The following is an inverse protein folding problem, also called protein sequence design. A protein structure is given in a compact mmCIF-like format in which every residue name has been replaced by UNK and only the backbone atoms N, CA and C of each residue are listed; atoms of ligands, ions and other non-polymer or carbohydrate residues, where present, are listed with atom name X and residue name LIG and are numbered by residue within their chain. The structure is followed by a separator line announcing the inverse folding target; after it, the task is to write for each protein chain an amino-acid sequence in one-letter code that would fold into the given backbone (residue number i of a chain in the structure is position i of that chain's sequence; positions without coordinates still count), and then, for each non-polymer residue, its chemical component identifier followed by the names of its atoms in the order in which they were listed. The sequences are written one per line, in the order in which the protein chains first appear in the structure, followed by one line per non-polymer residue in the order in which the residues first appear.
data_IF_955032042471
#
_entry.id   IF_955032042471
#
_cell.length_a   1.000
_cell.length_b   1.000
_cell.length_c   1.000
_cell.angle_alpha   90.00
_cell.angle_beta   90.00
_cell.angle_gamma   90.00
#
_symmetry.space_group_name_H-M   'P 1'
#
loop_
_entity.id
_entity.type
_entity.pdbx_description
1 polymer ?
#
# COMPACT_ATOMS: atom_id res chain seq x y z
N UNK A 1 23.24 23.50 33.71
CA UNK A 1 22.93 22.35 33.00
C UNK A 1 22.65 21.21 33.67
N UNK A 2 21.76 20.23 33.93
CA UNK A 2 20.35 20.52 33.48
C UNK A 2 19.67 19.32 33.82
N UNK A 3 19.08 19.89 34.74
CA UNK A 3 17.94 18.94 35.75
C UNK A 3 16.93 18.83 35.81
N UNK A 4 16.03 20.06 35.25
CA UNK A 4 14.38 20.13 35.21
C UNK A 4 13.57 19.46 34.06
N UNK A 5 13.92 19.05 32.72
CA UNK A 5 12.67 18.73 32.25
C UNK A 5 12.04 17.64 32.25
N UNK A 6 13.20 16.65 32.67
CA UNK A 6 12.76 14.75 32.79
C UNK A 6 12.18 14.65 34.34
N UNK A 7 12.14 15.92 35.22
CA UNK A 7 11.52 15.45 36.39
C UNK A 7 10.13 16.18 36.70
N UNK A 8 10.15 17.31 35.60
CA UNK A 8 8.63 17.98 35.41
C UNK A 8 8.13 16.88 34.10
N UNK A 9 8.29 16.12 32.91
CA UNK A 9 7.79 15.26 33.17
C UNK A 9 7.38 13.52 33.51
N UNK A 10 7.99 13.42 34.28
CA UNK A 10 8.00 12.31 35.45
C UNK A 10 6.87 12.19 36.37
N UNK A 11 6.95 13.81 36.81
CA UNK A 11 5.34 14.47 37.68
C UNK A 11 4.58 14.14 37.22
N UNK A 12 4.05 14.86 35.87
CA UNK A 12 3.39 14.58 34.68
C UNK A 12 2.68 12.88 34.59
N UNK A 13 3.41 12.52 34.19
CA UNK A 13 2.80 10.74 34.25
C UNK A 13 2.52 10.11 35.24
N UNK A 14 3.27 10.86 36.70
CA UNK A 14 2.97 10.18 37.53
C UNK A 14 1.17 11.01 38.38
N UNK A 15 0.94 12.19 38.08
CA UNK A 15 -0.15 13.12 38.07
C UNK A 15 -1.48 12.17 37.16
N UNK A 16 -1.07 11.57 35.77
CA UNK A 16 -2.23 11.22 34.73
C UNK A 16 -2.48 9.93 35.52
N UNK A 17 -1.23 9.77 36.08
CA UNK A 17 -1.77 7.96 36.77
C UNK A 17 -2.77 7.93 38.20
N UNK A 18 -2.61 8.76 38.95
CA UNK A 18 -2.96 9.31 39.47
C UNK A 18 -4.63 9.36 39.60
N UNK A 19 -4.78 10.76 38.76
CA UNK A 19 -6.20 10.82 38.29
C UNK A 19 -7.08 9.97 37.66
N UNK A 20 -6.75 8.81 37.31
CA UNK A 20 -7.48 8.06 36.57
C UNK A 20 -7.90 8.04 35.13
N UNK A 21 -7.26 9.27 34.45
CA UNK A 21 -7.60 9.56 33.25
C UNK A 21 -7.06 9.27 31.87
N UNK A 22 -5.68 7.92 32.33
CA UNK A 22 -5.33 6.97 31.33
C UNK A 22 -6.45 5.82 31.15
N UNK A 23 -7.55 6.35 30.97
CA UNK A 23 -8.67 5.21 30.44
C UNK A 23 -8.30 5.71 29.07
N UNK A 24 -7.40 5.61 28.18
CA UNK A 24 -7.58 5.64 26.66
C UNK A 24 -7.67 4.39 26.26
N UNK A 25 -8.82 4.15 25.89
CA UNK A 25 -9.10 2.94 25.50
C UNK A 25 -8.00 2.32 24.67
N UNK A 26 -7.33 1.05 24.42
CA UNK A 26 -6.65 1.18 23.19
C UNK A 26 -7.22 0.51 22.05
N UNK A 27 -7.72 1.68 21.32
CA UNK A 27 -7.21 1.14 19.71
C UNK A 27 -6.52 0.58 19.37
N UNK A 28 -7.43 -0.86 19.21
CA UNK A 28 -6.22 -1.60 19.09
C UNK A 28 -5.63 -1.58 17.88
N UNK A 29 -4.11 -1.16 18.31
CA UNK A 29 -2.64 -1.30 17.46
C UNK A 29 -2.63 -2.68 16.81
N UNK A 30 -2.48 -2.33 15.27
CA UNK A 30 -1.91 -3.41 14.38
C UNK A 30 -0.60 -4.01 15.45
N UNK A 31 -1.04 -5.15 15.90
CA UNK A 31 0.10 -5.87 16.08
C UNK A 31 1.53 -5.89 14.95
N UNK A 32 2.75 -5.49 15.80
CA UNK A 32 3.24 -5.48 15.07
C UNK A 32 4.43 -6.11 14.03
N UNK A 33 4.35 -7.57 14.62
CA UNK A 33 4.31 -8.90 13.88
C UNK A 33 3.51 -9.04 12.49
N UNK A 34 1.95 -8.44 12.88
CA UNK A 34 0.58 -8.99 12.02
C UNK A 34 1.14 -7.96 10.97
N UNK A 35 1.80 -6.79 11.32
CA UNK A 35 2.26 -6.08 9.90
C UNK A 35 3.38 -5.86 9.39
N UNK A 36 4.78 -6.29 9.77
CA UNK A 36 5.21 -6.79 9.39
C UNK A 36 5.33 -8.63 8.40
N UNK A 37 4.22 -9.17 9.00
CA UNK A 37 3.80 -9.82 8.01
C UNK A 37 3.10 -9.75 6.65
N UNK A 38 2.36 -8.55 6.91
CA UNK A 38 1.96 -8.22 6.34
C UNK A 38 2.66 -7.46 4.86
N UNK A 39 3.41 -6.64 5.10
CA UNK A 39 4.37 -5.84 4.26
C UNK A 39 5.14 -6.57 3.96
N UNK A 40 6.28 -8.08 4.25
CA UNK A 40 6.70 -9.15 3.53
C UNK A 40 6.21 -10.02 2.54
N UNK A 41 5.08 -10.11 2.65
CA UNK A 41 4.14 -10.50 1.81
C UNK A 41 3.37 -9.31 0.46
N UNK A 42 3.16 -8.43 0.87
CA UNK A 42 3.22 -7.02 -0.06
C UNK A 42 4.33 -6.93 -0.92
N UNK A 43 5.32 -6.64 -0.59
CA UNK A 43 6.56 -6.30 -1.24
C UNK A 43 6.61 -7.16 -2.72
N UNK A 44 6.47 -8.78 -2.22
CA UNK A 44 6.66 -9.05 -3.57
C UNK A 44 5.97 -8.98 -5.05
N UNK A 45 4.65 -8.84 -4.37
CA UNK A 45 2.98 -8.34 -5.22
C UNK A 45 3.56 -7.23 -5.69
N UNK A 46 3.82 -5.99 -5.03
CA UNK A 46 3.69 -4.36 -5.83
C UNK A 46 5.19 -4.40 -6.57
N UNK A 47 6.54 -4.54 -5.67
CA UNK A 47 7.65 -4.68 -6.76
C UNK A 47 7.63 -5.86 -7.99
N UNK A 48 7.39 -6.57 -7.53
CA UNK A 48 6.70 -8.09 -8.42
C UNK A 48 5.85 -7.37 -10.21
N UNK A 49 5.01 -6.89 -9.42
CA UNK A 49 4.00 -6.16 -10.32
C UNK A 49 4.91 -5.12 -11.15
N UNK A 50 5.46 -4.13 -10.51
CA UNK A 50 6.44 -3.48 -11.67
C UNK A 50 7.29 -3.90 -12.56
N UNK A 51 8.07 -4.84 -11.66
CA UNK A 51 9.56 -5.20 -12.52
C UNK A 51 8.57 -6.22 -13.81
N UNK A 52 7.17 -6.88 -13.63
CA UNK A 52 6.46 -7.61 -14.73
C UNK A 52 5.92 -6.68 -15.74
N UNK A 53 5.17 -5.48 -15.38
CA UNK A 53 5.10 -4.50 -16.32
C UNK A 53 6.17 -3.83 -17.18
N UNK A 54 7.43 -3.33 -16.74
CA UNK A 54 8.76 -3.25 -16.79
C UNK A 54 8.95 -3.94 -18.40
N UNK A 55 9.52 -5.51 -17.39
CA UNK A 55 9.92 -6.00 -18.98
C UNK A 55 8.40 -7.00 -19.88
N UNK A 56 7.38 -6.34 -19.79
CA UNK A 56 6.33 -6.42 -20.92
C UNK A 56 5.75 -5.66 -21.80
N UNK A 57 5.81 -4.82 -21.58
CA UNK A 57 5.52 -3.07 -22.33
C UNK A 57 6.84 -2.29 -22.46
N UNK A 58 7.03 -1.74 -23.49
CA UNK A 58 8.56 -1.06 -23.88
C UNK A 58 7.33 0.27 -24.67
N UNK A 59 5.90 0.70 -24.59
CA UNK A 59 5.31 1.18 -24.89
C UNK A 59 5.69 2.79 -24.14
N UNK A 60 5.78 2.66 -22.62
CA UNK A 60 6.35 3.59 -22.16
C UNK A 60 7.50 3.97 -21.02
N UNK A 61 7.75 5.23 -21.38
CA UNK A 61 9.21 5.38 -20.77
C UNK A 61 9.34 5.16 -19.07
N UNK A 62 8.20 5.66 -18.61
CA UNK A 62 8.21 5.46 -17.37
C UNK A 62 7.35 4.74 -16.48
N UNK A 63 7.35 4.35 -15.56
CA UNK A 63 6.72 2.37 -15.50
C UNK A 63 6.71 2.87 -13.55
N UNK A 64 6.17 3.26 -12.71
CA UNK A 64 6.32 3.28 -11.61
C UNK A 64 4.72 3.02 -10.78
N UNK A 65 4.99 3.00 -9.64
CA UNK A 65 4.34 2.84 -8.28
C UNK A 65 4.26 3.74 -7.96
N UNK A 66 3.26 4.58 -7.00
CA UNK A 66 3.15 5.23 -5.82
C UNK A 66 1.76 4.52 -4.73
N UNK A 67 2.30 5.57 -3.42
CA UNK A 67 1.63 4.62 -2.48
C UNK A 67 0.77 6.47 -1.90
N UNK A 68 -0.44 6.38 -1.53
CA UNK A 68 -1.19 7.35 -1.22
C UNK A 68 -1.97 6.43 -0.11
N UNK A 69 -1.87 7.07 1.34
CA UNK A 69 -2.26 6.61 2.49
C UNK A 69 -2.98 7.87 3.42
N UNK A 70 -4.48 7.51 4.02
CA UNK A 70 -4.94 8.58 5.22
C UNK A 70 -3.41 9.29 6.30
N UNK A 71 -2.72 8.61 6.11
CA UNK A 71 -0.94 8.45 7.13
C UNK A 71 0.15 8.79 6.49
N UNK A 72 0.25 8.38 5.74
CA UNK A 72 1.31 8.24 4.40
C UNK A 72 1.43 9.18 3.40
N UNK A 73 1.92 10.59 3.84
CA UNK A 73 2.28 11.36 2.64
C UNK A 73 2.72 10.71 1.39
N UNK A 74 3.40 10.15 1.32
CA UNK A 74 4.43 9.45 0.17
C UNK A 74 3.73 9.30 -1.38
N UNK A 75 4.16 10.51 -1.55
CA UNK A 75 4.19 11.13 -2.89
C UNK A 75 5.46 10.72 -3.49
N UNK A 76 5.67 9.49 -3.46
CA UNK A 76 6.97 8.88 -4.26
C UNK A 76 6.79 7.77 -4.99
N UNK A 77 7.58 7.62 -6.25
CA UNK A 77 8.09 6.26 -6.87
C UNK A 77 8.36 4.91 -5.67
N UNK A 78 7.45 3.95 -5.29
CA UNK A 78 7.89 2.71 -4.98
C UNK A 78 8.92 2.24 -5.72
N UNK A 79 10.37 2.15 -4.86
CA UNK A 79 11.36 0.82 -5.11
C UNK A 79 11.94 0.20 -4.59
N UNK A 80 13.05 -0.46 -4.64
CA UNK A 80 13.10 -1.80 -3.53
C UNK A 80 14.51 -0.77 -2.69
N UNK A 81 14.85 -0.01 -2.98
CA UNK A 81 15.83 1.38 -1.88
C UNK A 81 14.83 1.39 -0.98
N UNK A 82 13.39 2.27 -1.38
CA UNK A 82 12.78 3.00 -0.47
C UNK A 82 11.81 1.98 0.10
N UNK A 83 11.44 1.08 0.10
CA UNK A 83 10.59 0.21 0.32
C UNK A 83 10.81 -0.30 2.25
N UNK A 84 11.73 -0.28 2.65
CA UNK A 84 11.77 -0.22 4.16
C UNK A 84 11.53 0.99 4.41
N UNK A 85 11.78 2.46 4.31
CA UNK A 85 10.54 3.45 4.82
C UNK A 85 9.56 3.34 4.79
N UNK A 86 9.00 2.87 3.35
CA UNK A 86 7.57 2.96 3.16
C UNK A 86 6.97 1.91 4.35
N UNK A 87 7.64 0.30 4.75
CA UNK A 87 7.03 -0.55 5.36
C UNK A 87 7.21 0.41 6.46
N UNK A 88 7.98 0.96 7.69
CA UNK A 88 8.10 1.87 8.84
C UNK A 88 6.95 3.22 8.76
N UNK A 89 6.45 3.70 7.71
CA UNK A 89 5.46 4.50 7.42
C UNK A 89 3.96 3.68 7.93
N UNK A 90 4.01 2.92 6.99
CA UNK A 90 2.80 2.24 7.21
C UNK A 90 2.40 1.40 8.94
N UNK A 91 3.70 0.88 9.69
CA UNK A 91 3.24 0.40 11.12
C UNK A 91 2.60 1.50 11.45
N UNK A 92 2.61 2.78 10.97
CA UNK A 92 1.78 3.59 11.77
C UNK A 92 0.27 3.89 11.39
N UNK A 93 -0.43 3.27 10.92
CA UNK A 93 -1.57 3.00 10.03
C UNK A 93 -2.60 2.72 11.43
N UNK A 94 -3.29 3.63 11.82
CA UNK A 94 -4.40 3.33 12.66
C UNK A 94 -5.87 2.93 12.17
N UNK A 95 -6.27 1.85 12.27
CA UNK A 95 -7.87 1.59 11.55
C UNK A 95 -8.54 2.20 11.85
N UNK A 96 -9.56 2.62 11.56
CA UNK A 96 -9.93 2.37 10.13
C UNK A 96 -8.86 3.25 9.35
N UNK A 97 -8.62 2.32 8.44
CA UNK A 97 -7.68 3.52 7.28
C UNK A 97 -7.37 2.67 5.89
N UNK A 98 -6.73 3.58 4.69
CA UNK A 98 -6.58 2.90 3.94
C UNK A 98 -5.32 3.19 2.73
N UNK A 99 -4.83 2.19 1.90
CA UNK A 99 -3.58 2.55 1.09
C UNK A 99 -3.78 2.41 -0.30
N UNK A 100 -3.43 3.29 -1.07
CA UNK A 100 -4.21 2.88 -2.42
C UNK A 100 -2.44 2.51 -3.16
N UNK A 101 -2.38 1.81 -3.62
CA UNK A 101 -0.96 2.32 -4.70
C UNK A 101 -1.87 1.78 -5.98
N UNK A 102 -0.70 2.96 -6.52
CA UNK A 102 -1.45 3.15 -8.24
C UNK A 102 -0.26 3.16 -8.95
N UNK A 103 -0.39 2.11 -10.02
CA UNK A 103 0.94 1.93 -11.11
C UNK A 103 0.44 2.87 -12.21
N UNK A 104 1.66 3.33 -12.57
CA UNK A 104 1.67 4.99 -13.76
C UNK A 104 2.64 3.87 -14.74
N UNK A 105 2.23 4.29 -15.96
CA UNK A 105 2.58 4.48 -17.42
C UNK A 105 2.30 5.24 -17.90
N UNK A 106 3.34 5.66 -17.90
CA UNK A 106 4.09 7.43 -18.33
C UNK A 106 4.50 7.82 -19.32
N UNK A 107 4.44 8.72 -20.48
CA UNK A 107 4.94 9.14 -21.91
C UNK A 107 4.87 7.59 -22.82
N UNK A 108 4.24 7.72 -23.01
CA UNK A 108 3.87 6.50 -24.41
C UNK A 108 4.44 7.51 -25.41
N UNK A 109 5.02 5.84 -26.24
CA UNK A 109 5.54 6.06 -27.41
C UNK A 109 4.61 6.57 -28.57
N UNK A 110 3.35 5.61 -27.98
CA UNK A 110 2.36 6.19 -29.04
C UNK A 110 1.76 6.90 -28.45
N UNK A 111 0.35 7.63 -29.30
CA UNK A 111 -0.53 8.60 -28.85
C UNK A 111 -2.08 7.97 -28.36
N UNK A 112 -1.40 7.23 -26.92
CA UNK A 112 -2.67 6.57 -26.24
C UNK A 112 -2.67 7.17 -24.74
N UNK A 113 -1.83 8.65 -24.59
CA UNK A 113 -1.63 8.93 -23.49
C UNK A 113 -0.95 8.37 -21.94
N UNK A 114 -1.13 8.78 -21.15
CA UNK A 114 -0.91 7.99 -19.81
C UNK A 114 -2.01 6.40 -19.35
N UNK A 115 -1.44 5.23 -18.86
CA UNK A 115 -2.45 4.33 -18.07
C UNK A 115 -2.04 4.45 -16.77
N UNK A 116 -2.90 4.88 -15.76
CA UNK A 116 -3.46 4.21 -14.50
C UNK A 116 -3.87 3.27 -14.20
N UNK A 117 -3.88 2.37 -12.95
CA UNK A 117 -4.62 1.56 -12.22
C UNK A 117 -4.25 1.84 -10.92
N UNK A 118 -4.99 1.44 -10.10
CA UNK A 118 -5.01 1.49 -8.73
C UNK A 118 -5.63 0.53 -8.37
N UNK A 119 -5.04 -0.10 -6.94
CA UNK A 119 -5.35 -0.99 -6.32
C UNK A 119 -5.76 -0.31 -4.33
N UNK A 120 -6.22 -0.67 -3.49
CA UNK A 120 -6.37 -0.59 -2.21
C UNK A 120 -6.46 -1.35 -1.61
N UNK A 121 -5.56 -0.99 -0.45
CA UNK A 121 -5.95 -1.96 0.95
C UNK A 121 -6.66 -1.60 1.95
N UNK A 122 -7.46 -2.10 2.40
CA UNK A 122 -8.38 -1.40 3.50
C UNK A 122 -8.02 -2.05 4.75
N UNK A 123 -7.33 -1.28 5.83
CA UNK A 123 -7.13 -1.73 7.49
C UNK A 123 -8.65 -1.10 7.87
N UNK A 124 -8.36 -2.55 8.57
CA UNK A 124 -10.31 -2.82 9.57
C UNK A 124 -9.33 -3.21 10.94
N UNK A 125 -10.32 -3.03 12.27
CA UNK A 125 -9.88 -2.85 13.57
C UNK A 125 -8.88 -4.58 13.80
N UNK A 126 -9.58 -5.72 12.87
CA UNK A 126 -9.11 -6.77 13.43
C UNK A 126 -8.83 -7.33 12.25
N UNK A 127 -9.02 -7.15 11.16
CA UNK A 127 -8.53 -7.74 9.64
C UNK A 127 -7.90 -6.60 8.56
N UNK A 128 -7.42 -6.94 7.30
CA UNK A 128 -7.47 -6.06 6.33
C UNK A 128 -7.89 -6.54 5.02
N UNK A 129 -8.17 -5.75 4.01
CA UNK A 129 -9.02 -6.37 2.96
C UNK A 129 -8.07 -5.46 2.02
N UNK A 130 -7.75 -6.67 0.76
CA UNK A 130 -7.01 -6.11 -0.57
C UNK A 130 -8.15 -5.95 -1.52
N UNK A 131 -8.22 -5.18 -2.12
CA UNK A 131 -9.57 -4.80 -3.09
C UNK A 131 -8.64 -4.22 -4.60
N UNK A 132 -9.02 -5.08 -5.64
CA UNK A 132 -8.81 -4.94 -7.01
C UNK A 132 -9.67 -4.37 -7.81
N UNK A 133 -9.96 -3.12 -8.04
CA UNK A 133 -11.41 -3.26 -9.17
C UNK A 133 -10.63 -2.73 -10.70
N UNK A 134 -11.18 -3.65 -11.15
CA UNK A 134 -11.33 -3.88 -13.29
C UNK A 134 -12.59 -3.22 -13.84
N UNK A 135 -12.48 -1.87 -14.11
CA UNK A 135 -13.75 -1.88 -14.92
C UNK A 135 -14.74 -1.53 -14.14
N UNK A 136 -15.94 -1.44 -14.46
CA UNK A 136 -17.61 -1.58 -14.01
C UNK A 136 -17.67 -2.56 -13.01
N UNK A 137 -17.45 -3.78 -12.84
CA UNK A 137 -18.04 -5.12 -12.94
C UNK A 137 -16.83 -5.98 -12.37
N UNK A 138 -15.76 -6.12 -12.26
CA UNK A 138 -14.89 -7.05 -12.39
C UNK A 138 -14.04 -6.29 -11.04
N UNK A 139 -14.42 -7.40 -10.04
CA UNK A 139 -13.91 -6.79 -8.88
C UNK A 139 -13.24 -8.46 -8.17
N UNK A 140 -11.74 -8.09 -7.62
CA UNK A 140 -11.09 -9.31 -6.66
C UNK A 140 -11.17 -8.55 -5.30
N UNK A 141 -10.97 -9.03 -4.02
CA UNK A 141 -11.09 -8.88 -2.87
C UNK A 141 -10.50 -10.01 -2.32
N UNK A 142 -9.54 -10.09 -1.41
CA UNK A 142 -9.29 -11.28 0.12
C UNK A 142 -8.96 -10.40 0.97
N UNK A 143 -9.44 -10.59 1.66
CA UNK A 143 -9.77 -10.87 3.13
C UNK A 143 -9.06 -11.56 4.18
N UNK A 144 -8.42 -10.46 5.14
CA UNK A 144 -7.53 -11.49 6.02
C UNK A 144 -7.44 -10.94 7.19
N UNK A 145 -7.45 -11.76 8.40
CA UNK A 145 -7.04 -11.49 9.86
C UNK A 145 -5.35 -10.90 9.94
N UNK A 146 -5.10 -10.03 10.60
CA UNK A 146 -3.62 -9.10 10.88
C UNK A 146 -2.43 -10.27 10.58
N UNK A 147 -2.91 -11.15 11.34
CA UNK A 147 -1.91 -12.22 12.36
C UNK A 147 -1.60 -13.41 11.09
N UNK A 148 -2.19 -13.24 10.12
CA UNK A 148 -2.35 -14.05 8.64
C UNK A 148 -1.53 -13.26 7.44
N UNK A 149 -0.56 -14.09 7.14
CA UNK A 149 0.28 -13.67 5.85
C UNK A 149 -0.45 -13.68 4.62
N UNK A 150 -0.60 -13.12 3.43
CA UNK A 150 -1.28 -13.02 2.37
C UNK A 150 -0.18 -14.10 1.58
N UNK A 151 -1.19 -15.61 1.30
CA UNK A 151 -0.25 -16.78 0.53
C UNK A 151 0.40 -16.23 -0.94
N UNK A 152 1.49 -16.81 -0.90
CA UNK A 152 2.06 -16.67 -2.22
C UNK A 152 1.35 -17.20 -3.57
N UNK A 153 0.41 -17.40 -3.49
CA UNK A 153 -0.62 -18.25 -4.31
C UNK A 153 -1.29 -16.63 -4.59
N UNK A 154 -1.92 -16.37 -3.81
CA UNK A 154 -3.04 -15.14 -3.85
C UNK A 154 -2.49 -13.79 -4.10
N UNK A 155 -0.63 -13.59 -3.77
CA UNK A 155 -0.35 -12.86 -4.01
C UNK A 155 0.23 -12.96 -5.71
N UNK A 156 0.75 -13.63 -6.20
CA UNK A 156 0.67 -14.77 -7.78
C UNK A 156 -0.80 -14.19 -8.82
N UNK A 157 -1.88 -14.51 -8.16
CA UNK A 157 -3.44 -14.40 -8.78
C UNK A 157 -3.06 -12.64 -8.60
N UNK A 158 -3.12 -11.90 -7.87
CA UNK A 158 -3.59 -10.59 -7.97
C UNK A 158 -2.29 -9.68 -8.72
N UNK A 159 -0.91 -10.21 -8.75
CA UNK A 159 -0.09 -9.59 -9.52
C UNK A 159 -0.47 -9.91 -11.23
N UNK A 160 -0.49 -11.03 -11.47
CA UNK A 160 -0.70 -11.39 -12.54
C UNK A 160 -2.17 -10.87 -13.05
N UNK A 161 -2.94 -10.97 -12.04
CA UNK A 161 -4.31 -10.16 -12.69
C UNK A 161 -4.24 -8.64 -12.92
N UNK A 162 -3.39 -7.93 -12.08
CA UNK A 162 -3.29 -6.42 -12.19
C UNK A 162 -2.26 -6.03 -13.32
N UNK A 163 -1.06 -6.89 -13.57
CA UNK A 163 -0.22 -6.82 -14.65
C UNK A 163 -0.72 -7.02 -15.79
N UNK A 164 -1.71 -8.04 -16.13
CA UNK A 164 -3.08 -8.51 -17.02
C UNK A 164 -3.74 -7.27 -17.96
N UNK A 165 -4.00 -6.98 -16.67
CA UNK A 165 -5.41 -5.28 -17.22
C UNK A 165 -4.57 -4.30 -17.52
N UNK A 166 -3.38 -4.04 -16.84
CA UNK A 166 -2.58 -2.93 -17.23
C UNK A 166 -2.25 -3.15 -18.45
N UNK A 167 -1.42 -4.21 -19.46
CA UNK A 167 -0.90 -4.71 -20.71
C UNK A 167 -2.15 -4.74 -21.59
N UNK A 168 -3.69 -5.27 -20.99
CA UNK A 168 -4.89 -5.23 -21.91
C UNK A 168 -5.76 -3.66 -22.04
N UNK A 169 -4.95 -2.87 -20.83
CA UNK A 169 -5.36 -1.49 -21.57
C UNK A 169 -4.76 -0.83 -22.30
N UNK A 170 -3.54 -0.87 -22.36
CA UNK A 170 -2.02 -0.54 -23.23
C UNK A 170 -2.87 -1.64 -24.95
N UNK A 171 -2.90 -2.36 -24.76
CA UNK A 171 -3.17 -3.04 -26.26
C UNK A 171 -4.30 -2.78 -26.84
N UNK A 172 -5.67 -2.51 -26.17
CA UNK A 172 -6.75 -2.42 -26.87
C UNK A 172 -6.53 -0.41 -27.40
N UNK A 173 -5.92 0.33 -26.49
CA UNK A 173 -5.55 1.75 -26.79
C UNK A 173 -4.77 1.74 -28.12
N UNK A 174 -3.57 1.02 -28.17
CA UNK A 174 -2.94 0.54 -29.45
C UNK A 174 -4.09 0.69 -30.40
N UNK A 175 -4.65 -0.58 -30.30
CA UNK A 175 -5.43 -1.24 -31.33
C UNK A 175 -6.59 -0.31 -32.15
N UNK A 176 -6.65 0.57 -31.24
CA UNK A 176 -8.09 2.10 -31.56
C UNK A 176 -6.94 3.16 -32.31
N UNK A 177 -5.64 2.85 -32.22
CA UNK A 177 -5.65 3.50 -33.30
C UNK A 177 -4.96 2.80 -34.84
N UNK A 178 -5.28 2.04 -35.28
CA UNK A 178 -5.30 1.22 -36.13
C UNK A 178 -6.45 1.27 -37.00
N UNK A 179 -7.64 1.70 -36.64
CA UNK A 179 -8.77 1.63 -36.74
C UNK A 179 -9.06 3.24 -36.93
#
# INVERSE_FOLDING_TARGET
MGSSDKEIKDKFKEINKRLGLLQVERTSEISEDGLYEFCRGFELFIIGSLEYLKSNTQSHRTIEVTVVGDQIQAIKALSNENYGEFTNDTILIVPPGQLNFRFHLKNSIYPIGDITDELTVYFFKDRYEIRYIYGPEITKSIEKQYMTYIEPDEIREMRDLISTNILQKVSVKIDKLQE
#
